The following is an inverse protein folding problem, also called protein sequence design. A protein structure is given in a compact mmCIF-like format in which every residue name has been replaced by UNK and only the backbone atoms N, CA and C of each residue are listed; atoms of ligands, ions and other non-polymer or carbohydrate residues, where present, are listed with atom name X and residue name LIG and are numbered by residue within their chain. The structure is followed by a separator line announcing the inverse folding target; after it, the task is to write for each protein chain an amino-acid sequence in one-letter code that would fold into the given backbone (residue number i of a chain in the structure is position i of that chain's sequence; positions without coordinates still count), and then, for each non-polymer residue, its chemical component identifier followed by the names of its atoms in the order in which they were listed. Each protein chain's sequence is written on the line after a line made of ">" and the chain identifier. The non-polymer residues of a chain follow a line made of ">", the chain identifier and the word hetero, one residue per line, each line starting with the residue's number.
data_IF_565468838362
#
_entry.id   IF_565468838362
#
_cell.length_a   1.000
_cell.length_b   1.000
_cell.length_c   1.000
_cell.angle_alpha   90.00
_cell.angle_beta   90.00
_cell.angle_gamma   90.00
#
_symmetry.space_group_name_H-M   'P 1'
#
loop_
_entity.id
_entity.type
_entity.pdbx_description
1 polymer ?
#
# COMPACT_ATOMS: atom_id res chain seq x y z
N UNK A 1 -34.83 5.85 -11.38
CA UNK A 1 -35.94 5.73 -12.23
C UNK A 1 -35.59 7.13 -13.16
N UNK A 2 -36.03 7.44 -14.35
CA UNK A 2 -36.47 8.63 -15.01
C UNK A 2 -37.55 9.15 -14.72
N UNK A 3 -37.20 10.76 -13.66
CA UNK A 3 -37.98 11.76 -13.19
C UNK A 3 -39.43 12.02 -14.26
N UNK A 4 -38.63 13.03 -15.35
CA UNK A 4 -39.49 12.89 -16.82
C UNK A 4 -40.76 12.36 -17.02
N UNK A 5 -39.96 11.14 -17.08
CA UNK A 5 -40.62 9.42 -17.36
C UNK A 5 -42.11 8.96 -16.31
N UNK A 6 -41.24 9.20 -15.13
CA UNK A 6 -42.45 9.03 -13.86
C UNK A 6 -43.63 9.83 -13.86
N UNK A 7 -43.40 11.32 -13.96
CA UNK A 7 -43.84 12.53 -13.52
C UNK A 7 -45.60 12.02 -14.82
N UNK A 8 -44.79 12.41 -16.14
CA UNK A 8 -45.72 11.85 -16.96
C UNK A 8 -46.64 10.42 -17.02
N UNK A 9 -45.96 9.51 -15.92
CA UNK A 9 -47.15 8.44 -16.17
C UNK A 9 -47.69 8.58 -14.83
N UNK A 10 -47.76 9.26 -13.77
CA UNK A 10 -48.38 9.63 -12.49
C UNK A 10 -49.01 10.53 -13.55
N UNK A 11 -49.42 12.09 -14.05
CA UNK A 11 -50.30 12.98 -14.85
C UNK A 11 -51.04 11.82 -15.71
N UNK A 12 -50.51 10.90 -16.48
CA UNK A 12 -51.48 10.20 -17.63
C UNK A 12 -51.90 8.67 -16.84
N UNK A 13 -52.27 9.00 -15.20
CA UNK A 13 -52.82 7.71 -14.31
C UNK A 13 -52.47 6.48 -14.83
N UNK A 14 -51.21 5.72 -15.24
CA UNK A 14 -51.28 4.77 -15.38
C UNK A 14 -50.11 4.53 -14.21
N UNK A 15 -49.65 5.19 -13.88
CA UNK A 15 -48.81 5.12 -12.25
C UNK A 15 -49.76 6.32 -11.15
N UNK A 16 -50.17 5.11 -10.13
CA UNK A 16 -51.29 5.70 -9.21
C UNK A 16 -50.43 6.89 -8.60
N UNK A 17 -49.49 6.39 -7.35
CA UNK A 17 -48.32 7.08 -7.22
C UNK A 17 -47.20 6.73 -7.25
N UNK A 18 -45.79 7.61 -6.41
CA UNK A 18 -44.98 7.10 -5.88
C UNK A 18 -44.31 7.63 -4.45
N UNK A 19 -43.29 7.37 -4.41
CA UNK A 19 -42.59 7.50 -2.92
C UNK A 19 -41.11 7.71 -3.78
N UNK A 20 -40.15 8.40 -3.28
CA UNK A 20 -38.93 9.08 -3.82
C UNK A 20 -38.40 9.67 -2.56
N UNK A 21 -37.05 8.74 -2.15
CA UNK A 21 -36.08 9.63 -1.02
C UNK A 21 -34.59 10.38 -1.70
N UNK A 22 -34.58 10.02 -3.09
CA UNK A 22 -33.45 10.56 -3.83
C UNK A 22 -33.81 11.13 -5.36
N UNK A 23 -32.90 12.40 -5.71
CA UNK A 23 -33.21 13.13 -6.89
C UNK A 23 -31.97 12.85 -7.28
N UNK A 24 -32.47 13.01 -9.20
CA UNK A 24 -30.92 13.13 -10.14
C UNK A 24 -29.91 14.40 -9.62
N UNK A 25 -30.97 15.72 -8.83
CA UNK A 25 -29.98 16.82 -8.40
C UNK A 25 -30.63 17.11 -7.09
N UNK A 26 -29.27 17.24 -6.01
CA UNK A 26 -29.82 17.23 -4.59
C UNK A 26 -29.10 18.92 -4.51
N UNK A 27 -29.52 19.56 -3.61
CA UNK A 27 -31.19 19.50 -3.97
C UNK A 27 -31.97 19.51 -4.84
N UNK A 28 -33.17 19.32 -5.01
CA UNK A 28 -34.21 19.21 -6.27
C UNK A 28 -34.55 21.16 -6.54
N UNK A 29 -34.84 21.23 -7.46
CA UNK A 29 -35.31 22.87 -7.65
C UNK A 29 -36.63 23.00 -6.84
N UNK A 30 -36.85 24.26 -6.72
CA UNK A 30 -37.88 24.85 -6.04
C UNK A 30 -38.92 24.39 -6.23
N UNK A 31 -38.68 24.70 -8.19
CA UNK A 31 -40.22 24.27 -9.02
C UNK A 31 -40.16 22.91 -9.63
N UNK A 32 -39.50 21.99 -9.25
CA UNK A 32 -40.01 20.63 -9.02
C UNK A 32 -41.00 20.31 -9.33
N UNK A 33 -41.76 19.68 -10.53
CA UNK A 33 -43.24 19.46 -11.06
C UNK A 33 -43.39 18.18 -9.86
N UNK A 34 -42.10 17.39 -9.86
CA UNK A 34 -42.17 15.48 -9.10
C UNK A 34 -42.30 16.22 -8.08
N UNK A 35 -42.00 16.90 -6.80
CA UNK A 35 -41.69 16.71 -5.95
C UNK A 35 -43.09 18.08 -4.98
N UNK A 36 -43.37 18.81 -6.14
CA UNK A 36 -44.90 19.34 -5.90
C UNK A 36 -46.47 18.41 -6.74
N UNK A 37 -45.94 16.94 -6.93
CA UNK A 37 -46.91 16.37 -7.26
C UNK A 37 -48.08 15.67 -6.36
N UNK A 38 -49.42 15.73 -6.22
CA UNK A 38 -49.97 15.43 -4.54
C UNK A 38 -49.91 14.20 -4.57
N UNK A 39 -49.54 13.31 -5.75
CA UNK A 39 -49.57 11.59 -5.87
C UNK A 39 -48.12 11.25 -5.76
N UNK A 40 -46.93 11.96 -5.37
CA UNK A 40 -45.68 12.09 -4.84
C UNK A 40 -45.38 12.20 -3.35
N UNK A 41 -45.12 11.49 -2.74
CA UNK A 41 -44.35 11.52 -1.16
C UNK A 41 -42.68 11.72 -1.39
N UNK A 42 -42.45 12.94 -1.47
CA UNK A 42 -40.82 13.02 -1.57
C UNK A 42 -40.35 13.39 -0.01
N UNK A 43 -39.39 12.40 0.04
CA UNK A 43 -38.54 12.65 1.45
C UNK A 43 -36.97 13.37 1.04
N UNK A 44 -36.36 14.33 2.09
CA UNK A 44 -35.26 14.63 1.31
C UNK A 44 -33.84 13.76 1.69
N UNK A 45 -33.71 12.95 1.21
CA UNK A 45 -32.88 11.96 1.61
C UNK A 45 -32.91 11.79 2.84
N UNK A 46 -33.71 11.12 3.41
CA UNK A 46 -34.11 10.48 4.41
C UNK A 46 -33.18 9.34 4.94
N UNK A 47 -33.12 7.71 3.88
CA UNK A 47 -33.23 6.43 4.18
C UNK A 47 -32.21 6.32 5.63
N UNK A 48 -30.82 6.85 5.05
CA UNK A 48 -29.75 6.63 6.44
C UNK A 48 -29.88 7.80 7.16
N UNK A 49 -30.63 8.77 7.35
CA UNK A 49 -30.86 9.59 8.35
C UNK A 49 -31.50 9.02 9.87
N UNK A 50 -31.59 7.89 10.36
CA UNK A 50 -31.84 7.56 11.74
C UNK A 50 -30.67 7.67 12.36
N UNK A 51 -30.81 7.44 14.03
CA UNK A 51 -29.99 7.75 15.00
C UNK A 51 -28.50 6.13 15.28
N UNK A 52 -29.57 5.13 14.47
CA UNK A 52 -28.86 4.01 14.84
C UNK A 52 -28.47 3.63 13.55
N UNK A 53 -28.48 3.86 11.84
CA UNK A 53 -27.71 4.32 10.76
C UNK A 53 -26.67 5.12 11.43
N UNK A 54 -26.34 6.41 11.87
CA UNK A 54 -25.81 7.49 12.11
C UNK A 54 -24.38 6.84 13.23
N UNK A 55 -25.36 5.92 14.13
CA UNK A 55 -24.39 5.01 15.18
C UNK A 55 -23.41 4.12 14.32
N UNK A 56 -24.29 3.25 13.46
CA UNK A 56 -23.48 2.30 13.03
C UNK A 56 -22.24 2.97 12.27
N UNK A 57 -22.40 3.80 11.25
CA UNK A 57 -21.26 4.47 10.48
C UNK A 57 -20.50 5.15 11.12
N UNK A 58 -20.93 5.41 12.40
CA UNK A 58 -19.38 6.46 13.08
C UNK A 58 -18.58 5.59 13.52
N UNK A 59 -19.30 3.90 14.32
CA UNK A 59 -18.28 3.19 14.51
C UNK A 59 -17.47 2.49 13.43
N UNK A 60 -18.29 2.29 12.20
CA UNK A 60 -17.43 1.62 11.18
C UNK A 60 -16.14 2.10 10.82
N UNK A 61 -16.61 3.58 10.77
CA UNK A 61 -15.23 4.82 10.82
C UNK A 61 -14.55 4.92 11.89
N UNK A 62 -14.79 4.58 13.05
CA UNK A 62 -13.74 4.93 14.03
C UNK A 62 -12.85 3.52 14.29
N UNK A 63 -13.56 2.50 13.24
CA UNK A 63 -12.87 1.12 13.38
C UNK A 63 -11.84 0.88 12.55
N UNK A 64 -12.54 1.61 11.20
CA UNK A 64 -11.89 2.02 9.61
C UNK A 64 -10.60 2.75 10.27
N UNK A 65 -10.46 3.65 10.83
CA UNK A 65 -9.15 4.99 10.75
C UNK A 65 -8.37 4.17 11.91
N UNK A 66 -8.92 3.52 12.95
CA UNK A 66 -7.98 2.63 13.92
C UNK A 66 -7.27 2.04 13.19
N UNK A 67 -7.41 1.11 12.15
CA UNK A 67 -6.64 0.04 11.52
C UNK A 67 -6.13 0.47 10.75
N UNK A 68 -6.41 1.58 9.92
CA UNK A 68 -5.68 2.24 8.99
C UNK A 68 -4.29 3.56 9.87
N UNK A 69 -4.83 3.80 11.25
CA UNK A 69 -3.32 4.04 11.64
C UNK A 69 -2.86 2.98 12.39
N UNK A 70 -2.90 1.97 12.67
CA UNK A 70 -2.35 0.36 13.05
C UNK A 70 -1.73 0.10 12.00
N UNK A 71 -1.93 0.43 10.19
CA UNK A 71 -1.74 -0.05 9.05
C UNK A 71 -2.15 -1.12 8.72
N UNK A 72 -2.93 -1.19 9.02
CA UNK A 72 -4.08 -2.42 8.75
C UNK A 72 -4.71 -2.16 7.29
N UNK A 73 -5.56 -2.95 6.49
CA UNK A 73 -5.63 -3.06 5.83
C UNK A 73 -7.34 -2.16 6.31
N UNK A 74 -8.18 -1.31 5.42
CA UNK A 74 -9.22 -1.40 6.05
C UNK A 74 -9.99 -1.46 4.63
N UNK A 75 -10.93 -2.57 4.92
CA UNK A 75 -11.76 -2.50 3.70
C UNK A 75 -12.80 -2.04 3.34
N UNK A 76 -13.00 -0.56 4.05
CA UNK A 76 -13.90 0.36 3.58
C UNK A 76 -12.89 1.72 2.91
N UNK A 77 -11.84 1.15 2.69
CA UNK A 77 -10.97 2.08 1.93
C UNK A 77 -11.36 2.24 0.44
N UNK A 78 -11.74 3.44 -0.30
CA UNK A 78 -12.37 3.59 -1.20
C UNK A 78 -11.14 4.10 -2.05
N UNK A 79 -10.08 4.45 -1.85
CA UNK A 79 -8.68 4.38 -2.66
C UNK A 79 -7.52 3.59 -2.31
N UNK A 80 -7.88 2.63 -1.86
CA UNK A 80 -7.39 1.49 -1.68
C UNK A 80 -7.33 0.18 -2.00
N UNK A 81 -6.30 -0.35 -2.86
CA UNK A 81 -6.95 -1.72 -3.26
C UNK A 81 -7.62 -2.53 -2.78
N UNK A 82 -8.72 -3.27 -3.12
CA UNK A 82 -9.34 -4.29 -2.17
C UNK A 82 -8.95 -5.62 -1.96
N UNK A 83 -8.01 -5.90 -1.28
CA UNK A 83 -6.83 -7.18 -1.44
C UNK A 83 -8.03 -8.31 -0.80
N UNK A 84 -8.20 -9.53 -1.43
CA UNK A 84 -8.64 -11.00 -0.84
C UNK A 84 -8.17 -11.39 0.07
N UNK A 85 -8.57 -11.77 1.11
CA UNK A 85 -7.88 -12.79 1.99
C UNK A 85 -7.37 -13.28 1.96
N UNK A 86 -7.20 -14.24 1.09
CA UNK A 86 -6.43 -15.37 0.60
C UNK A 86 -5.20 -14.71 0.12
N UNK A 87 -5.26 -13.84 -1.03
CA UNK A 87 -4.35 -13.22 -1.46
C UNK A 87 -3.19 -12.11 -0.24
N UNK A 88 -3.73 -11.84 0.72
CA UNK A 88 -3.05 -11.20 1.80
C UNK A 88 -2.35 -12.61 2.50
N UNK A 89 -2.80 -13.54 2.74
CA UNK A 89 -2.42 -14.32 3.53
C UNK A 89 -1.16 -15.48 2.92
N UNK A 90 -1.36 -15.28 1.48
CA UNK A 90 -0.17 -15.48 0.13
C UNK A 90 1.23 -14.47 0.38
N UNK A 91 0.60 -13.38 0.55
CA UNK A 91 1.77 -12.27 0.28
C UNK A 91 2.13 -11.89 1.60
N UNK A 92 1.70 -12.06 2.91
CA UNK A 92 2.28 -11.86 4.25
C UNK A 92 3.38 -11.57 4.51
N UNK A 93 4.45 -12.99 4.23
CA UNK A 93 5.72 -13.26 4.39
C UNK A 93 6.25 -11.95 3.83
N UNK A 94 6.03 -11.67 2.30
CA UNK A 94 6.52 -10.51 1.22
C UNK A 94 6.13 -9.19 1.74
N UNK A 95 5.22 -9.11 2.45
CA UNK A 95 4.75 -7.49 2.95
C UNK A 95 5.99 -7.46 4.08
N UNK A 96 6.26 -8.50 4.79
CA UNK A 96 7.32 -8.48 6.13
C UNK A 96 8.76 -7.96 5.65
N UNK A 97 8.73 -8.96 4.36
CA UNK A 97 9.82 -8.70 3.19
C UNK A 97 10.06 -7.46 2.91
N UNK A 98 9.39 -6.81 2.20
CA UNK A 98 9.21 -5.17 1.39
C UNK A 98 9.27 -4.74 2.76
N UNK A 99 8.84 -4.32 4.16
CA UNK A 99 9.20 -3.42 4.56
C UNK A 99 10.37 -3.14 5.47
N UNK A 100 10.55 -4.65 6.01
CA UNK A 100 12.41 -4.67 6.38
C UNK A 100 13.45 -4.45 5.29
N UNK A 101 13.24 -4.47 3.89
CA UNK A 101 14.28 -4.21 2.73
C UNK A 101 14.46 -2.53 2.99
N UNK A 102 12.71 -2.02 2.81
CA UNK A 102 13.05 -0.51 2.80
C UNK A 102 13.71 -0.10 4.41
N UNK A 103 13.41 -0.35 5.08
CA UNK A 103 14.04 -0.15 6.23
C UNK A 103 15.48 -0.34 6.90
N UNK A 104 16.11 -1.63 5.95
CA UNK A 104 17.58 -2.00 6.04
C UNK A 104 18.50 -1.05 4.90
N UNK A 105 17.62 -0.97 3.70
CA UNK A 105 17.92 0.11 2.56
C UNK A 105 18.23 1.77 3.06
N UNK A 106 17.45 2.16 3.80
CA UNK A 106 17.39 3.59 4.30
C UNK A 106 18.45 3.58 5.64
N UNK A 107 18.51 2.79 6.21
CA UNK A 107 19.53 2.56 7.12
C UNK A 107 21.00 2.79 6.69
N UNK A 108 21.58 2.54 5.71
CA UNK A 108 22.58 1.86 4.71
C UNK A 108 23.26 3.49 4.66
N UNK A 109 21.81 4.03 3.95
CA UNK A 109 22.36 5.95 3.54
C UNK A 109 22.77 6.63 5.29
N UNK A 110 23.67 7.20 4.36
CA UNK A 110 24.60 8.27 5.70
C UNK A 110 24.71 9.33 5.56
N UNK A 111 23.92 10.16 4.49
CA UNK A 111 23.60 11.17 4.78
C UNK A 111 23.19 11.76 2.58
N UNK A 112 23.53 13.37 2.46
CA UNK A 112 23.56 13.91 1.08
C UNK A 112 22.11 14.24 0.65
N UNK A 113 21.70 14.24 0.05
CA UNK A 113 20.21 15.44 -0.37
C UNK A 113 18.79 14.98 -0.33
N UNK A 114 19.09 13.66 0.86
CA UNK A 114 17.62 12.99 1.03
C UNK A 114 17.77 12.20 0.36
N UNK A 115 16.82 10.49 0.50
CA UNK A 115 16.52 9.52 -0.54
C UNK A 115 15.44 10.72 -1.97
N UNK A 116 15.79 10.76 -2.67
CA UNK A 116 15.13 11.22 -3.75
C UNK A 116 14.74 10.00 -4.61
N UNK A 117 15.47 9.38 -5.13
CA UNK A 117 14.78 7.89 -6.69
C UNK A 117 15.16 6.93 -5.81
N UNK A 118 13.96 5.83 -5.43
CA UNK A 118 14.03 4.55 -5.35
C UNK A 118 13.71 3.90 -6.05
N UNK A 119 14.48 3.08 -6.59
CA UNK A 119 14.04 1.74 -7.65
C UNK A 119 13.73 0.78 -6.97
N UNK A 120 12.44 -0.36 -7.19
CA UNK A 120 12.33 -1.57 -6.83
C UNK A 120 12.17 -2.35 -8.19
N UNK A 121 12.84 -3.42 -7.87
CA UNK A 121 12.55 -4.64 -8.68
C UNK A 121 11.76 -5.68 -7.91
N UNK A 122 10.71 -6.71 -8.68
CA UNK A 122 10.00 -7.64 -8.31
C UNK A 122 10.40 -8.79 -9.41
N UNK A 123 11.00 -9.68 -8.88
CA UNK A 123 10.97 -10.92 -9.71
C UNK A 123 10.35 -11.97 -9.41
N UNK A 124 9.37 -12.43 -10.36
CA UNK A 124 8.29 -13.06 -10.40
C UNK A 124 8.31 -13.93 -11.59
N UNK A 125 7.45 -15.13 -11.84
CA UNK A 125 6.75 -16.13 -12.31
C UNK A 125 5.83 -15.78 -12.51
N UNK A 126 5.13 -14.88 -12.02
CA UNK A 126 3.62 -14.48 -12.57
C UNK A 126 3.86 -13.27 -13.17
N UNK A 127 2.36 -13.47 -14.23
CA UNK A 127 2.31 -12.42 -15.34
C UNK A 127 2.07 -11.23 -14.54
N UNK A 128 2.36 -9.85 -15.05
CA UNK A 128 1.99 -8.54 -14.28
C UNK A 128 0.69 -8.51 -13.80
N UNK A 129 -0.68 -9.14 -14.26
CA UNK A 129 -1.67 -9.09 -14.21
C UNK A 129 -2.26 -9.70 -13.07
N UNK A 130 -1.25 -11.00 -12.73
CA UNK A 130 -1.63 -11.48 -11.62
C UNK A 130 -0.81 -11.22 -10.36
N UNK A 131 -0.29 -10.17 -10.31
CA UNK A 131 0.53 -9.51 -9.01
C UNK A 131 0.34 -8.41 -8.89
N UNK A 132 -0.39 -7.62 -8.10
CA UNK A 132 -0.85 -6.65 -7.57
C UNK A 132 0.44 -6.19 -6.32
N UNK A 133 1.32 -5.60 -6.87
CA UNK A 133 2.50 -4.68 -6.29
C UNK A 133 1.94 -3.77 -5.31
N UNK A 134 0.70 -3.07 -4.99
CA UNK A 134 0.94 -1.93 -4.53
C UNK A 134 0.73 -1.87 -3.08
N UNK A 135 0.64 -3.20 -2.93
CA UNK A 135 0.57 -3.52 -1.23
C UNK A 135 2.19 -3.40 -0.65
N UNK A 136 3.06 -4.06 -1.38
CA UNK A 136 4.34 -4.41 -1.31
C UNK A 136 5.01 -2.67 -1.66
N UNK A 137 4.62 -2.21 -2.78
CA UNK A 137 5.05 -0.57 -2.63
C UNK A 137 5.26 0.26 -1.64
N UNK A 138 3.65 -0.18 -0.69
CA UNK A 138 3.33 0.41 0.35
C UNK A 138 4.23 0.33 1.51
N UNK A 139 4.32 -0.78 1.62
CA UNK A 139 5.37 -1.82 2.66
C UNK A 139 6.88 -1.15 2.71
N UNK A 140 7.87 -1.23 1.34
CA UNK A 140 9.03 -0.55 1.08
C UNK A 140 8.65 0.68 1.52
N UNK A 141 7.73 1.39 1.05
CA UNK A 141 7.80 3.30 1.43
C UNK A 141 7.61 3.27 2.72
N UNK A 142 6.46 2.46 3.72
CA UNK A 142 6.76 2.40 4.96
C UNK A 142 8.06 2.25 5.75
N UNK A 143 8.57 0.95 5.16
CA UNK A 143 10.22 0.84 5.85
C UNK A 143 11.11 2.03 5.44
N UNK A 144 10.92 2.63 3.91
CA UNK A 144 11.91 4.17 3.84
C UNK A 144 11.24 5.38 4.59
N UNK A 145 10.10 5.46 4.94
CA UNK A 145 9.67 7.26 5.58
C UNK A 145 9.84 6.71 7.15
N UNK A 146 9.14 5.48 7.64
CA UNK A 146 8.66 5.60 9.55
C UNK A 146 10.42 5.87 10.05
N UNK A 147 11.47 5.05 9.36
CA UNK A 147 12.84 5.09 10.76
C UNK A 147 13.40 6.63 10.80
N UNK A 148 12.63 7.31 9.47
CA UNK A 148 13.46 8.69 9.39
C UNK A 148 12.27 9.45 9.60
N UNK A 149 11.30 9.75 10.55
CA UNK A 149 9.99 10.51 10.23
C UNK A 149 9.11 9.87 11.60
N UNK A 150 8.70 10.94 11.55
CA UNK A 150 6.88 10.86 12.57
C UNK A 150 5.65 10.58 12.20
N UNK A 151 5.64 10.21 10.58
CA UNK A 151 4.47 10.39 10.20
C UNK A 151 4.89 8.34 9.71
N UNK A 152 3.28 7.68 10.48
CA UNK A 152 2.88 6.79 10.08
C UNK A 152 2.71 6.21 8.33
N UNK A 153 2.83 5.83 7.68
CA UNK A 153 2.61 4.97 6.44
C UNK A 153 2.04 3.60 6.53
N UNK A 154 1.05 3.80 5.46
CA UNK A 154 -0.10 2.94 5.48
C UNK A 154 -0.22 2.62 3.39
N UNK A 155 -1.08 1.78 2.97
CA UNK A 155 -1.48 1.80 1.74
C UNK A 155 -2.63 2.65 1.19
N UNK A 156 -2.88 3.04 2.33
CA UNK A 156 -3.86 4.58 1.54
C UNK A 156 -3.10 5.35 1.17
N UNK A 157 -2.39 6.04 2.10
CA UNK A 157 -1.05 7.13 2.31
C UNK A 157 0.00 7.24 1.83
N UNK A 158 1.12 5.86 1.44
CA UNK A 158 2.24 5.59 1.24
C UNK A 158 2.74 6.48 -0.31
N UNK A 159 1.79 6.67 -1.16
CA UNK A 159 2.30 7.11 -2.54
C UNK A 159 1.95 8.85 -2.31
N UNK A 160 1.05 9.44 -1.56
CA UNK A 160 0.73 10.60 -1.44
C UNK A 160 1.98 11.35 -0.60
N UNK A 161 2.54 10.32 0.79
CA UNK A 161 3.50 10.86 1.94
C UNK A 161 4.58 10.42 0.65
N UNK A 162 4.95 9.62 0.24
CA UNK A 162 6.20 9.56 -0.73
C UNK A 162 6.65 10.77 -1.71
N UNK A 163 5.57 11.36 -2.30
CA UNK A 163 5.35 12.21 -3.43
C UNK A 163 5.71 13.71 -2.12
N UNK A 164 4.86 14.15 -1.37
CA UNK A 164 5.19 14.99 -0.37
C UNK A 164 6.27 15.32 0.15
N UNK A 165 7.04 14.00 0.51
CA UNK A 165 8.55 14.20 1.20
C UNK A 165 9.56 14.37 -0.47
N UNK A 166 9.71 14.10 -1.27
CA UNK A 166 9.52 14.14 -2.75
C UNK A 166 10.48 13.18 -3.24
N UNK A 167 10.04 11.86 -2.90
CA UNK A 167 10.78 10.89 -2.34
C UNK A 167 9.88 9.80 -4.24
N UNK A 168 10.86 9.70 -5.20
CA UNK A 168 10.12 8.93 -6.53
C UNK A 168 10.94 7.57 -6.08
N UNK A 169 9.26 6.85 -6.39
CA UNK A 169 9.61 5.20 -6.28
C UNK A 169 8.94 5.05 -7.53
N UNK A 170 9.97 4.01 -8.34
CA UNK A 170 10.05 3.72 -9.63
C UNK A 170 9.67 2.24 -9.67
N UNK A 171 8.83 1.09 -9.93
CA UNK A 171 8.64 -0.13 -9.69
C UNK A 171 8.99 -0.92 -11.23
N UNK A 172 9.89 -1.81 -11.35
CA UNK A 172 10.02 -2.98 -12.59
C UNK A 172 9.64 -3.95 -11.71
N UNK A 173 8.75 -4.93 -12.85
CA UNK A 173 8.75 -6.32 -12.69
C UNK A 173 9.87 -7.26 -13.80
N UNK A 174 10.80 -8.35 -13.36
CA UNK A 174 11.22 -8.60 -14.03
C UNK A 174 10.33 -10.42 -14.13
N UNK A 175 10.05 -10.60 -15.24
CA UNK A 175 9.32 -12.22 -15.66
C UNK A 175 10.71 -13.25 -15.73
N UNK A 176 10.09 -14.14 -14.19
CA UNK A 176 11.01 -15.15 -14.73
C UNK A 176 10.49 -16.09 -15.41
N UNK A 177 10.99 -17.34 -16.16
CA UNK A 177 10.46 -18.71 -15.77
C UNK A 177 10.78 -19.60 -14.88
N UNK A 178 9.54 -20.22 -14.83
CA UNK A 178 9.25 -21.18 -13.25
C UNK A 178 8.01 -21.25 -13.19
N UNK A 179 7.51 -21.17 -11.97
CA UNK A 179 6.45 -22.18 -10.89
C UNK A 179 5.31 -20.49 -10.97
N UNK A 180 4.38 -20.78 -10.77
CA UNK A 180 3.33 -19.10 -10.84
C UNK A 180 3.24 -19.18 -9.32
N UNK A 181 3.54 -20.26 -8.37
CA UNK A 181 2.86 -20.50 -7.12
C UNK A 181 3.62 -19.66 -6.21
N UNK A 182 4.39 -19.58 -6.59
CA UNK A 182 5.07 -18.49 -5.55
C UNK A 182 4.89 -16.93 -6.20
N UNK A 183 4.50 -16.34 -5.40
CA UNK A 183 4.37 -15.03 -5.90
C UNK A 183 5.55 -13.98 -6.07
N UNK A 184 6.57 -14.17 -5.37
CA UNK A 184 7.69 -13.64 -5.98
C UNK A 184 9.13 -14.79 -5.74
N UNK A 185 9.74 -14.59 -6.23
CA UNK A 185 11.37 -14.86 -6.09
C UNK A 185 11.96 -13.96 -6.01
N UNK A 186 12.13 -12.93 -6.05
CA UNK A 186 12.56 -11.47 -5.40
C UNK A 186 12.59 -10.21 -5.37
N UNK A 187 12.39 -9.44 -3.92
CA UNK A 187 12.61 -8.02 -4.15
C UNK A 187 13.81 -7.30 -4.03
N UNK A 188 13.98 -6.52 -4.69
CA UNK A 188 15.32 -5.92 -4.85
C UNK A 188 15.19 -3.94 -4.56
N UNK A 189 15.42 -3.73 -3.98
CA UNK A 189 15.63 -2.25 -3.50
C UNK A 189 16.92 -1.40 -3.47
N UNK A 190 16.86 -0.66 -4.53
CA UNK A 190 17.74 0.19 -4.99
C UNK A 190 17.79 1.63 -4.30
N UNK A 191 18.66 2.44 -4.07
CA UNK A 191 18.48 4.09 -3.63
C UNK A 191 19.70 4.56 -4.26
N UNK A 192 19.44 5.83 -5.44
CA UNK A 192 20.20 5.74 -6.26
C UNK A 192 20.82 7.16 -5.75
N UNK A 193 21.94 8.01 -6.12
CA UNK A 193 22.65 9.57 -5.56
C UNK A 193 22.56 9.81 -3.76
N UNK A 194 22.87 8.63 -2.98
CA UNK A 194 23.43 9.02 -1.77
C UNK A 194 24.63 8.26 -1.63
N UNK A 195 25.11 8.82 -0.29
CA UNK A 195 26.26 8.10 0.18
C UNK A 195 25.72 6.77 0.82
N UNK A 196 26.82 6.26 1.15
CA UNK A 196 26.26 4.94 2.34
C UNK A 196 27.22 4.90 4.07
N UNK A 197 26.30 4.53 4.77
CA UNK A 197 27.33 4.37 6.37
C UNK A 197 28.33 2.74 5.78
N UNK A 198 27.91 2.36 5.07
CA UNK A 198 28.25 0.83 4.88
C UNK A 198 28.77 0.75 3.73
N UNK A 199 29.68 1.31 3.08
CA UNK A 199 30.78 1.31 1.73
C UNK A 199 29.88 -0.05 0.81
N UNK A 200 30.36 -1.35 1.26
CA UNK A 200 29.88 -2.58 0.84
C UNK A 200 28.31 -2.79 0.35
N UNK A 201 27.63 -1.89 0.52
CA UNK A 201 26.11 -1.61 0.29
C UNK A 201 25.97 -1.20 -0.92
N UNK A 202 27.10 -0.24 -1.69
CA UNK A 202 27.13 0.12 -2.83
C UNK A 202 27.31 -0.39 -4.04
N UNK A 203 26.37 -0.94 -4.86
CA UNK A 203 26.80 -1.77 -6.19
C UNK A 203 27.72 -1.44 -7.05
N UNK A 204 27.90 -1.96 -8.27
CA UNK A 204 28.65 -1.09 -9.09
C UNK A 204 27.81 0.15 -10.03
N UNK A 205 26.75 0.04 -9.88
CA UNK A 205 25.85 0.97 -10.30
C UNK A 205 26.13 2.26 -9.63
N UNK A 206 26.81 2.16 -8.55
CA UNK A 206 27.11 3.64 -7.65
C UNK A 206 25.56 3.49 -6.61
N UNK A 207 24.90 2.64 -6.50
CA UNK A 207 23.79 2.42 -5.87
C UNK A 207 23.82 1.59 -4.55
N UNK A 208 23.03 2.27 -3.32
CA UNK A 208 22.65 1.80 -2.14
C UNK A 208 21.78 0.48 -2.44
N UNK A 209 22.47 -0.88 -3.16
CA UNK A 209 21.33 -1.96 -3.07
C UNK A 209 21.27 -2.86 -2.13
N UNK A 210 20.03 -3.40 -2.03
CA UNK A 210 19.58 -4.67 -1.20
C UNK A 210 18.71 -5.36 -1.70
N UNK A 211 18.70 -6.99 -1.66
CA UNK A 211 17.53 -7.79 -2.18
C UNK A 211 17.58 -9.11 -1.24
N UNK A 212 16.61 -9.13 -1.08
CA UNK A 212 15.94 -10.58 -0.31
C UNK A 212 14.80 -10.85 -0.97
N UNK A 213 14.35 -12.34 -0.53
CA UNK A 213 13.48 -13.76 -0.58
C UNK A 213 12.85 -13.99 0.40
N UNK A 214 11.86 -14.74 0.25
CA UNK A 214 11.09 -15.23 1.29
C UNK A 214 11.32 -16.98 1.16
N UNK A 215 11.87 -17.75 2.42
CA UNK A 215 12.27 -19.12 2.60
C UNK A 215 11.79 -19.45 3.49
N UNK A 216 10.27 -20.90 3.13
CA UNK A 216 9.47 -21.46 4.41
C UNK A 216 9.00 -20.36 4.67
N UNK A 217 8.14 -18.86 4.81
CA UNK A 217 7.82 -18.44 5.42
C UNK A 217 8.40 -17.02 5.87
N UNK A 218 9.67 -17.29 5.65
CA UNK A 218 10.75 -16.18 6.49
C UNK A 218 11.36 -15.24 5.81
N UNK A 219 11.27 -14.24 5.86
CA UNK A 219 12.02 -12.92 4.74
C UNK A 219 13.61 -13.47 5.01
N UNK A 220 13.87 -13.16 4.12
CA UNK A 220 15.78 -13.67 3.92
C UNK A 220 16.52 -12.19 3.58
N UNK A 221 17.72 -11.74 3.61
CA UNK A 221 18.34 -11.08 2.85
C UNK A 221 19.10 -12.16 1.54
N UNK A 222 19.75 -11.54 0.26
CA UNK A 222 19.85 -12.80 -0.04
C UNK A 222 20.77 -11.40 -0.74
N UNK A 223 21.06 -10.03 -0.48
CA UNK A 223 22.16 -9.46 -1.14
C UNK A 223 22.34 -7.80 -0.67
N UNK A 224 23.89 -7.57 -0.22
CA UNK A 224 24.30 -5.92 -0.20
C UNK A 224 24.90 -5.72 -0.85
N UNK A 225 24.41 -4.28 -1.71
CA UNK A 225 25.62 -3.97 -2.81
C UNK A 225 25.77 -5.37 -3.56
N UNK A 226 27.33 -5.27 -3.87
CA UNK A 226 27.66 -6.15 -5.12
C UNK A 226 27.66 -7.84 -3.81
N UNK A 227 27.85 -7.87 -2.79
CA UNK A 227 27.54 -9.33 -1.96
C UNK A 227 26.62 -9.98 -2.17
N UNK A 228 26.60 -11.45 -2.27
CA UNK A 228 25.22 -12.65 -1.91
C UNK A 228 25.53 -12.99 -0.67
N UNK A 229 24.23 -12.76 -0.17
CA UNK A 229 24.46 -13.22 1.11
C UNK A 229 23.13 -14.51 1.63
N UNK A 230 23.34 -14.65 2.92
CA UNK A 230 21.74 -15.58 3.16
C UNK A 230 21.54 -15.43 4.67
N UNK A 231 21.20 -14.74 4.98
CA UNK A 231 20.72 -14.55 6.53
C UNK A 231 19.04 -14.36 6.75
N UNK A 232 18.34 -14.51 7.57
CA UNK A 232 17.02 -14.40 7.91
C UNK A 232 17.15 -12.70 8.52
N UNK A 233 15.88 -12.27 7.94
CA UNK A 233 15.86 -10.61 8.26
C UNK A 233 15.03 -10.64 10.11
N UNK A 234 15.30 -11.47 10.77
CA UNK A 234 15.05 -11.13 12.04
C UNK A 234 15.50 -10.83 13.48
N UNK A 235 15.18 -10.20 14.06
CA UNK A 235 16.05 -9.71 15.14
C UNK A 235 16.56 -8.38 14.48
N UNK A 236 17.58 -8.49 15.16
CA UNK A 236 18.96 -7.54 14.95
C UNK A 236 19.64 -7.92 14.25
N UNK A 237 20.28 -7.01 12.96
CA UNK A 237 21.56 -7.37 12.12
C UNK A 237 22.63 -7.11 12.36
N UNK A 238 23.89 -6.92 12.39
CA UNK A 238 25.23 -6.05 12.31
C UNK A 238 25.82 -6.35 11.14
N UNK A 239 25.86 -5.33 10.25
CA UNK A 239 26.85 -5.65 9.09
C UNK A 239 28.32 -5.41 9.27
N UNK A 240 29.41 -6.49 9.60
CA UNK A 240 30.45 -5.61 9.45
C UNK A 240 31.68 -5.69 8.49
N UNK A 241 32.19 -4.85 8.12
CA UNK A 241 32.98 -5.36 7.05
C UNK A 241 34.80 -4.91 7.73
N UNK A 242 35.34 -5.66 7.51
CA UNK A 242 36.72 -6.87 7.80
C UNK A 242 37.86 -6.48 6.68
N UNK A 243 39.00 -6.40 7.06
CA UNK A 243 40.20 -6.66 6.28
C UNK A 243 40.05 -8.30 6.56
N UNK A 244 40.40 -9.15 5.81
CA UNK A 244 40.55 -10.45 5.36
C UNK A 244 42.10 -10.70 6.52
N UNK A 245 42.13 -11.15 7.69
CA UNK A 245 43.44 -11.91 8.57
C UNK A 245 43.01 -12.52 9.51
N UNK A 246 43.79 -13.50 9.77
CA UNK A 246 43.83 -14.60 10.41
C UNK A 246 43.27 -13.94 11.76
N UNK A 247 42.29 -14.51 12.50
CA UNK A 247 41.75 -14.76 13.85
C UNK A 247 40.78 -13.52 14.03
N UNK A 248 40.06 -12.51 12.75
CA UNK A 248 39.44 -11.52 13.16
C UNK A 248 38.00 -12.12 13.41
N UNK A 249 37.46 -13.14 12.68
CA UNK A 249 36.18 -13.59 13.14
C UNK A 249 35.76 -13.62 14.47
N UNK A 250 37.28 -14.41 15.32
CA UNK A 250 36.90 -14.58 17.00
C UNK A 250 36.93 -13.44 17.45
N UNK A 251 37.41 -12.01 17.34
CA UNK A 251 37.40 -11.41 18.02
C UNK A 251 36.09 -10.73 17.78
N UNK A 252 35.42 -10.47 16.78
CA UNK A 252 34.10 -9.52 16.29
C UNK A 252 33.49 -10.67 17.23
N UNK A 253 33.25 -12.20 17.50
CA UNK A 253 32.16 -12.70 18.23
C UNK A 253 32.82 -12.30 19.51
N UNK A 254 33.53 -12.16 20.09
CA UNK A 254 33.62 -12.00 21.49
C UNK A 254 33.41 -10.62 22.41
#
# INVERSE_FOLDING_TARGET
>A
IDEDALLKAIDAGIVAQAALDVFTEEPPPKDSKLVQNENVIATPHLGASTMEAQEGVAIEIAEAVVGALKGELAATAVNAPMVPAEVLTELKPYVALAEKLGRLAVQLVAGGNGVKTVKVSYSSARAPDDLDTRLLRAMITKGLIEPISSVFVNLVNADFTAKQRGLRLTEERILLDGSPESPLESIQVQIANVESKFASAISDSGDVTVEGRVKDGIPHLTKVGSFEVDVSLEGSLILCRQVDQPGMIGKVGS
#
